data_IF_419849660300
#
_entry.id   IF_419849660300
#
_cell.length_a   1.000
_cell.length_b   1.000
_cell.length_c   1.000
_cell.angle_alpha   90.00
_cell.angle_beta   90.00
_cell.angle_gamma   90.00
#
_symmetry.space_group_name_H-M   'P 1'
#
loop_
_entity.id
_entity.type
_entity.pdbx_description
1 polymer ?
#
# COMPACT_ATOMS: atom_id res chain seq x y z
N UNK A 1 -37.34 -25.83 7.51
CA UNK A 1 -35.91 -25.79 6.51
C UNK A 1 -35.59 -24.41 6.11
N UNK A 2 -35.95 -23.51 5.86
CA UNK A 2 -35.44 -22.57 5.35
C UNK A 2 -35.21 -21.68 6.43
N UNK A 3 -35.91 -21.21 7.39
CA UNK A 3 -35.25 -20.96 8.85
C UNK A 3 -34.02 -21.33 9.42
N UNK A 4 -34.22 -22.60 9.18
CA UNK A 4 -32.64 -23.16 9.89
C UNK A 4 -31.33 -22.76 8.83
N UNK A 5 -31.34 -22.60 7.11
CA UNK A 5 -30.68 -22.45 6.38
C UNK A 5 -30.19 -20.86 6.61
N UNK A 6 -31.37 -20.41 6.79
CA UNK A 6 -31.03 -18.97 6.85
C UNK A 6 -29.92 -18.26 8.11
N UNK A 7 -30.42 -19.45 9.41
CA UNK A 7 -29.85 -19.02 10.60
C UNK A 7 -28.24 -19.60 10.26
N UNK A 8 -28.22 -20.50 9.90
CA UNK A 8 -26.79 -21.59 9.33
C UNK A 8 -26.11 -20.71 8.47
N UNK A 9 -26.40 -19.84 7.42
CA UNK A 9 -26.01 -18.93 6.65
C UNK A 9 -25.20 -17.74 7.21
N UNK A 10 -26.29 -17.25 8.33
CA UNK A 10 -25.41 -16.08 9.03
C UNK A 10 -24.32 -16.63 10.03
N UNK A 11 -24.33 -17.71 10.68
CA UNK A 11 -23.43 -18.11 11.44
C UNK A 11 -22.48 -18.81 11.07
N UNK A 12 -22.08 -19.12 9.57
CA UNK A 12 -21.18 -19.29 8.65
C UNK A 12 -20.81 -18.27 8.27
N UNK A 13 -20.69 -17.05 8.32
CA UNK A 13 -21.03 -16.08 7.36
C UNK A 13 -19.91 -15.25 8.73
N UNK A 14 -20.77 -15.27 9.45
CA UNK A 14 -19.62 -14.60 11.18
C UNK A 14 -18.35 -15.54 11.48
N UNK A 15 -18.37 -16.77 11.57
CA UNK A 15 -17.53 -17.20 11.58
C UNK A 15 -15.98 -17.57 11.03
N UNK A 16 -16.53 -17.81 9.79
CA UNK A 16 -15.58 -16.89 8.20
C UNK A 16 -14.95 -15.63 8.68
N UNK A 17 -15.19 -14.93 8.97
CA UNK A 17 -14.93 -13.63 8.87
C UNK A 17 -14.22 -13.32 10.31
N UNK A 18 -14.54 -13.79 11.27
CA UNK A 18 -14.23 -14.07 12.67
C UNK A 18 -12.37 -14.81 12.52
N UNK A 19 -12.56 -15.65 11.83
CA UNK A 19 -11.32 -17.10 11.48
C UNK A 19 -10.80 -16.07 10.70
N UNK A 20 -10.98 -15.18 9.60
CA UNK A 20 -10.33 -14.44 8.40
C UNK A 20 -9.70 -13.63 9.73
N UNK A 21 -10.23 -12.58 10.51
CA UNK A 21 -9.95 -11.18 11.07
C UNK A 21 -8.40 -12.37 12.10
N UNK A 22 -8.76 -13.33 12.51
CA UNK A 22 -7.72 -13.40 13.71
C UNK A 22 -6.58 -14.43 12.62
N UNK A 23 -6.51 -14.63 11.42
CA UNK A 23 -5.36 -15.28 10.78
C UNK A 23 -4.57 -13.95 10.06
N UNK A 24 -5.56 -13.40 9.21
CA UNK A 24 -4.92 -12.43 8.39
C UNK A 24 -5.32 -11.16 9.15
N UNK A 25 -5.39 -10.72 9.95
CA UNK A 25 -5.19 -9.05 10.81
C UNK A 25 -6.17 -8.68 10.14
N UNK A 26 -7.53 -8.71 9.19
CA UNK A 26 -8.54 -8.23 8.94
C UNK A 26 -9.74 -9.00 8.15
N UNK A 27 -11.31 -8.87 8.45
CA UNK A 27 -12.08 -8.93 7.56
C UNK A 27 -12.20 -9.45 5.75
N UNK A 28 -13.17 -10.17 5.29
CA UNK A 28 -12.77 -9.79 4.10
C UNK A 28 -13.49 -8.75 3.42
N UNK A 29 -14.38 -8.13 4.11
CA UNK A 29 -14.98 -6.93 4.02
C UNK A 29 -13.70 -5.63 3.80
N UNK A 30 -12.69 -5.71 5.10
CA UNK A 30 -12.02 -4.84 4.66
C UNK A 30 -10.86 -4.88 3.66
N UNK A 31 -10.82 -6.19 3.16
CA UNK A 31 -10.06 -6.32 1.59
C UNK A 31 -10.76 -5.95 0.49
N UNK A 32 -11.99 -5.81 0.41
CA UNK A 32 -13.23 -5.68 -0.72
C UNK A 32 -13.56 -3.52 -0.46
N UNK A 33 -13.33 -3.32 0.32
CA UNK A 33 -13.50 -1.95 0.89
C UNK A 33 -12.30 -1.52 1.55
N UNK A 34 -11.29 -1.82 1.14
CA UNK A 34 -9.70 -0.85 1.42
C UNK A 34 -10.42 -0.03 0.11
N UNK A 35 -10.61 1.19 -0.02
CA UNK A 35 -10.70 1.94 -0.81
C UNK A 35 -9.15 1.96 -1.56
N UNK A 36 -9.31 2.06 -2.74
CA UNK A 36 -8.32 2.69 -3.55
C UNK A 36 -7.53 4.06 -3.22
N UNK A 37 -7.62 4.17 -2.15
CA UNK A 37 -7.33 6.32 -2.29
C UNK A 37 -6.98 6.42 -0.31
N UNK A 38 -5.39 5.90 -0.51
CA UNK A 38 -4.86 6.32 0.07
C UNK A 38 -3.43 6.19 -0.93
N UNK A 39 -3.81 6.82 -2.25
CA UNK A 39 -2.82 7.28 -2.92
C UNK A 39 -1.44 8.20 -1.81
N UNK A 40 -0.90 7.29 -1.79
CA UNK A 40 0.41 8.08 -1.16
C UNK A 40 0.72 9.77 -1.05
N UNK A 41 0.59 10.60 0.39
CA UNK A 41 0.59 12.03 0.04
C UNK A 41 1.85 12.49 -0.90
N UNK A 42 3.48 11.58 -1.30
CA UNK A 42 3.60 11.44 -2.12
C UNK A 42 4.33 11.23 -3.25
N UNK A 43 3.25 10.08 -3.30
CA UNK A 43 3.22 9.42 -5.12
C UNK A 43 3.10 10.76 -6.01
N UNK A 44 4.00 10.87 -7.01
CA UNK A 44 4.38 11.98 -7.71
C UNK A 44 5.39 12.87 -7.67
N UNK A 45 5.88 12.20 -6.42
CA UNK A 45 7.37 13.13 -6.09
C UNK A 45 8.29 12.49 -6.25
N UNK A 46 9.68 13.18 -6.25
CA UNK A 46 10.73 12.91 -7.12
C UNK A 46 11.55 12.12 -5.99
N UNK A 47 11.88 10.92 -5.80
CA UNK A 47 12.72 10.18 -4.66
C UNK A 47 14.14 10.32 -5.23
N UNK A 48 15.07 10.84 -4.14
CA UNK A 48 16.38 10.89 -4.24
C UNK A 48 17.44 10.29 -3.50
N UNK A 49 18.21 9.66 -2.96
CA UNK A 49 18.98 9.21 -2.13
C UNK A 49 19.66 10.09 -1.24
N UNK A 50 19.35 9.88 0.23
CA UNK A 50 19.87 10.53 1.12
C UNK A 50 21.44 10.40 1.12
N UNK A 51 21.81 9.64 0.83
CA UNK A 51 23.31 9.58 0.78
C UNK A 51 24.14 10.12 -0.31
N UNK A 52 23.65 9.91 -1.58
CA UNK A 52 24.29 10.33 -2.61
C UNK A 52 24.13 11.48 -3.34
N UNK A 53 22.84 11.62 -3.15
CA UNK A 53 21.64 12.76 -3.61
C UNK A 53 21.28 12.69 -4.76
N UNK A 54 21.85 11.39 -5.26
CA UNK A 54 21.15 11.17 -6.97
C UNK A 54 19.84 10.67 -7.62
N UNK A 55 19.33 10.84 -8.18
CA UNK A 55 17.98 11.29 -8.46
C UNK A 55 17.78 9.35 -8.72
N UNK A 56 16.74 8.70 -8.21
CA UNK A 56 16.21 7.53 -8.17
C UNK A 56 15.19 7.34 -9.11
N UNK A 57 14.12 8.13 -8.78
CA UNK A 57 12.96 7.98 -9.56
C UNK A 57 11.91 8.75 -9.12
N UNK A 58 11.04 8.31 -9.76
CA UNK A 58 9.19 8.99 -9.34
C UNK A 58 8.28 8.05 -8.40
N UNK A 59 8.23 8.83 -7.32
CA UNK A 59 7.46 7.53 -5.73
C UNK A 59 6.03 7.35 -6.69
N UNK A 60 5.79 6.53 -6.57
CA UNK A 60 4.53 5.91 -7.21
C UNK A 60 3.30 5.32 -6.01
N UNK A 61 3.94 4.78 -4.97
CA UNK A 61 3.67 4.44 -3.87
C UNK A 61 4.35 4.19 -2.19
N UNK A 62 3.34 4.13 -1.45
CA UNK A 62 4.49 3.92 -0.15
C UNK A 62 3.22 2.80 0.28
N UNK A 63 4.40 1.81 0.98
CA UNK A 63 3.94 0.24 1.91
C UNK A 63 4.64 -0.12 2.40
N UNK A 64 4.43 -1.10 3.02
CA UNK A 64 5.48 -1.72 4.47
C UNK A 64 5.73 -2.87 3.83
N UNK A 65 7.47 -3.11 3.55
CA UNK A 65 7.99 -4.15 3.26
C UNK A 65 8.09 -5.30 4.75
N UNK A 66 8.09 -6.48 4.71
CA UNK A 66 8.63 -7.44 5.66
C UNK A 66 9.85 -7.13 6.16
N UNK A 67 10.90 -6.88 4.93
CA UNK A 67 12.47 -7.04 5.05
C UNK A 67 12.88 -5.65 5.40
N UNK A 68 12.23 -5.06 4.98
CA UNK A 68 12.95 -3.36 5.23
C UNK A 68 12.05 -2.46 6.19
N UNK A 69 10.71 -2.64 6.60
CA UNK A 69 9.89 -1.48 7.16
C UNK A 69 9.37 -1.13 6.53
N UNK A 70 9.02 0.31 6.28
CA UNK A 70 8.24 1.35 5.73
C UNK A 70 9.00 2.04 4.14
N UNK A 71 8.24 1.60 3.50
CA UNK A 71 8.69 1.47 2.15
C UNK A 71 8.26 2.88 0.75
N UNK A 72 8.78 3.08 0.16
CA UNK A 72 8.26 3.48 -1.22
C UNK A 72 8.64 3.09 -2.04
N UNK A 73 7.29 2.53 -3.47
CA UNK A 73 7.66 2.00 -4.57
C UNK A 73 8.07 3.55 -5.57
N UNK A 74 9.16 2.88 -5.86
CA UNK A 74 9.97 4.68 -6.75
C UNK A 74 9.77 3.94 -8.39
N UNK A 75 9.55 4.49 -9.57
CA UNK A 75 9.54 4.16 -10.82
C UNK A 75 11.05 4.91 -11.40
N UNK A 76 11.60 4.10 -11.81
CA UNK A 76 13.45 4.74 -12.12
C UNK A 76 12.76 5.20 -13.92
N UNK A 77 13.50 6.28 -14.58
CA UNK A 77 13.47 6.13 -15.78
C UNK A 77 14.34 4.77 -16.66
N UNK A 78 12.83 3.90 -17.04
CA UNK A 78 13.08 2.72 -17.48
C UNK A 78 11.87 2.03 -17.15
N UNK A 79 10.91 2.85 -16.44
CA UNK A 79 9.34 2.05 -15.93
C UNK A 79 9.57 0.48 -15.05
N UNK A 80 10.97 0.65 -14.74
CA UNK A 80 11.42 -0.68 -13.68
C UNK A 80 10.79 0.06 -12.00
N UNK A 81 9.77 -0.74 -11.28
CA UNK A 81 9.70 -0.06 -9.74
C UNK A 81 10.76 -1.19 -8.97
N UNK A 82 11.25 -0.27 -7.92
CA UNK A 82 11.71 -0.63 -7.18
C UNK A 82 11.34 0.14 -5.60
N UNK A 83 11.95 -0.95 -4.68
CA UNK A 83 11.20 -0.47 -3.31
C UNK A 83 12.56 -0.01 -2.48
N UNK A 84 11.97 0.90 -2.61
CA UNK A 84 13.84 1.92 -1.14
C UNK A 84 13.01 2.31 0.51
N UNK A 85 13.60 1.82 1.31
CA UNK A 85 13.12 2.26 2.60
C UNK A 85 13.45 4.16 2.68
N UNK A 86 11.98 4.46 3.50
CA UNK A 86 12.08 5.60 3.56
C UNK A 86 13.03 6.39 4.31
N UNK A 87 13.55 5.92 4.82
CA UNK A 87 15.11 6.14 6.05
C UNK A 87 15.96 6.59 5.02
N UNK A 88 16.28 5.76 3.75
CA UNK A 88 17.29 6.82 2.99
C UNK A 88 16.65 7.51 1.28
N UNK A 89 15.23 8.00 1.97
CA UNK A 89 15.21 8.39 0.52
C UNK A 89 15.08 10.13 1.04
N UNK A 90 15.27 10.98 0.24
CA UNK A 90 14.69 12.16 0.54
C UNK A 90 14.02 13.06 -0.75
N UNK A 91 12.24 12.70 0.00
CA UNK A 91 11.67 13.47 -1.21
C UNK A 91 11.69 15.19 -1.82
N UNK A 92 11.76 15.01 -2.54
CA UNK A 92 10.98 16.45 -3.62
C UNK A 92 10.30 16.67 -4.18
N UNK A 93 9.74 17.48 -4.21
CA UNK A 93 8.61 18.09 -5.48
C UNK A 93 9.15 18.37 -6.71
N UNK A 94 8.57 17.97 -7.46
CA UNK A 94 8.40 18.31 -8.68
C UNK A 94 8.77 20.27 -8.86
N UNK A 95 9.97 20.56 -9.23
CA UNK A 95 9.90 22.41 -9.10
C UNK A 95 8.66 22.20 -10.64
N UNK A 96 7.80 23.17 -10.51
CA UNK A 96 6.67 22.81 -11.71
C UNK A 96 7.82 24.23 -12.34
N UNK A 97 7.70 23.44 -13.60
CA UNK A 97 8.08 23.82 -14.80
C UNK A 97 7.27 24.70 -15.40
N UNK A 98 6.91 26.19 -15.00
CA UNK A 98 6.16 27.15 -15.33
C UNK A 98 6.61 27.61 -17.13
N UNK A 99 6.05 26.79 -18.35
CA UNK A 99 6.57 27.11 -19.27
C UNK A 99 5.30 28.27 -19.63
#
# INVERSE_FOLDING_TARGET
MIIGCVLAAIVGLVLVNTYMYLQYGGTMFDRYFRKKDTKSPMAGKLAFDKGTKYYIGVIRDEGHSPRRGNVYYVEQAGGSMIEVSKENVEVRDPEKSDK
#
